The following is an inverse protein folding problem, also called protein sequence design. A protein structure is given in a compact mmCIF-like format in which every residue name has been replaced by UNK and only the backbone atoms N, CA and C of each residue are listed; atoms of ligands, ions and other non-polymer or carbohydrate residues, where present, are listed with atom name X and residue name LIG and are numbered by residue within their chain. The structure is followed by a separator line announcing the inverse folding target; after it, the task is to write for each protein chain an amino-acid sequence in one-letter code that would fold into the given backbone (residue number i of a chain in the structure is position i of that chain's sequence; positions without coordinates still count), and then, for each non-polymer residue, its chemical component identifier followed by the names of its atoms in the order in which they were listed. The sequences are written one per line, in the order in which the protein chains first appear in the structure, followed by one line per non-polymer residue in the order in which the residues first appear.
data_IF_841369123303
#
_entry.id   IF_841369123303
#
_cell.length_a   1.000
_cell.length_b   1.000
_cell.length_c   1.000
_cell.angle_alpha   90.00
_cell.angle_beta   90.00
_cell.angle_gamma   90.00
#
_symmetry.space_group_name_H-M   'P 1'
#
loop_
_entity.id
_entity.type
_entity.pdbx_description
1 polymer ?
#
# COMPACT_ATOMS: atom_id res chain seq x y z
N UNK A 1 -4.51 25.87 -12.23
CA UNK A 1 -4.95 25.59 -10.73
C UNK A 1 -5.83 23.66 -11.13
N UNK A 2 -6.92 23.85 -11.88
CA UNK A 2 -7.45 23.07 -12.03
C UNK A 2 -6.64 21.55 -12.21
N UNK A 3 -5.76 21.56 -13.18
CA UNK A 3 -5.09 20.70 -13.69
C UNK A 3 -4.38 20.02 -12.54
N UNK A 4 -3.41 20.96 -11.61
CA UNK A 4 -2.72 20.17 -10.53
C UNK A 4 -3.74 19.74 -9.52
N UNK A 5 -4.85 20.09 -9.37
CA UNK A 5 -5.98 19.74 -8.18
C UNK A 5 -6.86 17.91 -8.70
N UNK A 6 -6.37 17.90 -10.06
CA UNK A 6 -6.52 16.65 -10.56
C UNK A 6 -5.67 15.93 -10.86
N UNK A 7 -4.58 16.36 -10.70
CA UNK A 7 -3.63 15.20 -10.98
C UNK A 7 -3.30 14.87 -8.84
N UNK A 8 -3.49 16.05 -8.31
CA UNK A 8 -3.61 15.78 -6.39
C UNK A 8 -4.43 14.66 -6.28
N UNK A 9 -5.76 14.58 -6.51
CA UNK A 9 -6.93 13.76 -6.34
C UNK A 9 -6.62 12.63 -7.00
N UNK A 10 -5.78 12.48 -8.28
CA UNK A 10 -5.71 11.19 -8.45
C UNK A 10 -4.73 10.56 -7.90
N UNK A 11 -3.60 11.24 -7.77
CA UNK A 11 -2.82 10.78 -6.83
C UNK A 11 -3.25 10.05 -5.34
N UNK A 12 -3.80 10.66 -4.63
CA UNK A 12 -4.69 10.63 -3.47
C UNK A 12 -5.44 8.93 -3.61
N UNK A 13 -6.49 9.28 -4.63
CA UNK A 13 -7.06 7.76 -5.26
C UNK A 13 -6.10 6.63 -5.17
N UNK A 14 -5.03 7.02 -5.92
CA UNK A 14 -4.38 5.83 -6.20
C UNK A 14 -3.56 5.16 -4.78
N UNK A 15 -3.28 6.26 -4.00
CA UNK A 15 -2.66 5.57 -2.79
C UNK A 15 -3.59 4.85 -1.88
N UNK A 16 -4.53 5.25 -2.09
CA UNK A 16 -6.32 4.71 -1.42
C UNK A 16 -6.30 3.38 -2.12
N UNK A 17 -6.19 3.46 -2.90
CA UNK A 17 -6.52 2.11 -3.30
C UNK A 17 -5.08 1.00 -3.38
N UNK A 18 -3.88 1.48 -3.16
CA UNK A 18 -2.62 0.84 -2.73
C UNK A 18 -2.83 -0.07 -1.02
N UNK A 19 -3.44 1.35 -0.52
CA UNK A 19 -3.33 0.79 1.55
C UNK A 19 -4.80 -0.42 1.45
N UNK A 20 -5.73 0.02 0.50
CA UNK A 20 -7.11 -0.95 0.25
C UNK A 20 -6.76 -2.06 0.03
N UNK A 21 -5.78 -2.16 -0.91
CA UNK A 21 -5.27 -3.47 -1.52
C UNK A 21 -4.75 -4.10 -0.83
N UNK A 22 -3.57 -3.64 0.57
CA UNK A 22 -2.84 -4.03 1.37
C UNK A 22 -3.41 -4.85 2.41
N UNK A 23 -4.70 -3.75 2.98
CA UNK A 23 -5.90 -4.10 4.14
C UNK A 23 -6.55 -5.54 3.42
N UNK A 24 -6.87 -5.58 2.19
CA UNK A 24 -7.36 -6.34 2.41
C UNK A 24 -6.90 -8.14 2.11
N UNK A 25 -5.74 -7.69 1.60
CA UNK A 25 -4.60 -8.87 2.00
C UNK A 25 -4.73 -9.43 2.69
N UNK A 26 -4.21 -8.69 4.05
CA UNK A 26 -3.95 -8.91 5.46
C UNK A 26 -5.11 -9.65 6.07
N UNK A 27 -6.44 -8.98 5.89
CA UNK A 27 -8.09 -9.45 6.21
C UNK A 27 -7.99 -10.97 6.26
N UNK A 28 -7.50 -11.65 4.37
CA UNK A 28 -7.75 -12.50 4.27
C UNK A 28 -6.46 -13.43 4.38
N UNK A 29 -5.54 -13.30 4.71
CA UNK A 29 -4.58 -13.85 5.68
C UNK A 29 -4.94 -14.47 7.05
N UNK A 30 -5.40 -13.45 7.45
CA UNK A 30 -6.10 -13.56 8.76
C UNK A 30 -6.69 -14.26 8.78
N UNK A 31 -7.81 -14.45 8.30
CA UNK A 31 -8.67 -15.80 7.85
C UNK A 31 -8.52 -16.65 7.68
N UNK A 32 -7.06 -16.70 6.99
CA UNK A 32 -6.15 -18.25 7.16
C UNK A 32 -5.84 -18.42 8.04
N UNK A 33 -5.07 -17.60 9.14
CA UNK A 33 -4.62 -17.87 10.13
C UNK A 33 -5.37 -18.64 11.20
N UNK A 34 -6.38 -18.02 11.28
CA UNK A 34 -7.75 -18.25 11.92
C UNK A 34 -8.13 -19.89 11.75
N UNK A 35 -8.23 -20.11 10.50
CA UNK A 35 -8.93 -21.30 9.91
C UNK A 35 -7.56 -22.68 9.90
N UNK A 36 -6.18 -22.28 9.98
CA UNK A 36 -5.01 -23.07 10.51
C UNK A 36 -4.64 -23.17 11.52
N UNK A 37 -5.10 -22.48 12.55
CA UNK A 37 -4.81 -22.74 14.36
C UNK A 37 -5.00 -24.03 14.78
N UNK A 38 -5.85 -25.01 14.01
CA UNK A 38 -5.92 -26.18 14.90
C UNK A 38 -4.45 -27.11 14.50
N UNK A 39 -4.04 -26.73 13.46
CA UNK A 39 -2.79 -27.06 13.25
C UNK A 39 -1.63 -26.96 13.34
N UNK A 40 -0.61 -27.17 14.69
CA UNK A 40 -0.17 -26.25 15.71
C UNK A 40 1.25 -25.74 14.53
N UNK A 41 1.50 -27.22 13.71
CA UNK A 41 3.04 -26.75 12.65
C UNK A 41 2.54 -26.01 11.75
N UNK A 42 1.48 -25.83 11.07
CA UNK A 42 0.59 -25.14 9.72
C UNK A 42 0.24 -23.74 10.30
N UNK A 43 0.13 -23.37 11.64
CA UNK A 43 0.26 -22.05 11.96
C UNK A 43 1.09 -21.63 12.13
N UNK A 44 2.24 -22.06 12.99
CA UNK A 44 3.88 -21.40 12.71
C UNK A 44 3.66 -21.07 11.37
N UNK A 45 4.21 -21.99 10.65
CA UNK A 45 4.43 -21.92 8.90
C UNK A 45 4.14 -20.77 8.43
N UNK A 46 2.51 -20.76 8.82
CA UNK A 46 1.48 -19.37 7.99
C UNK A 46 1.37 -18.12 8.80
N UNK A 47 2.29 -18.05 10.21
CA UNK A 47 1.70 -16.77 10.46
C UNK A 47 3.72 -16.34 10.61
N UNK A 48 4.41 -17.18 10.11
CA UNK A 48 5.86 -16.79 10.04
C UNK A 48 5.57 -16.34 8.43
N UNK A 49 5.10 -16.41 7.06
CA UNK A 49 5.35 -16.27 5.68
C UNK A 49 4.33 -15.21 6.15
N UNK A 50 3.32 -15.01 7.17
CA UNK A 50 2.52 -13.84 6.95
C UNK A 50 2.79 -12.70 7.01
N UNK A 51 3.64 -12.55 8.30
CA UNK A 51 4.48 -11.74 8.49
C UNK A 51 5.62 -11.20 7.58
N UNK A 52 6.01 -12.07 7.03
CA UNK A 52 7.19 -12.07 6.25
C UNK A 52 6.82 -11.53 5.15
N UNK A 53 5.95 -12.02 4.23
CA UNK A 53 4.60 -11.04 3.08
C UNK A 53 4.77 -9.71 3.59
N UNK A 54 3.68 -9.54 4.77
CA UNK A 54 3.00 -8.61 5.52
C UNK A 54 3.87 -7.14 5.42
N UNK A 55 5.38 -7.81 5.69
CA UNK A 55 6.71 -6.91 5.91
C UNK A 55 6.90 -6.11 3.94
N UNK A 56 7.22 -7.11 3.53
CA UNK A 56 7.63 -6.91 2.21
C UNK A 56 6.12 -6.03 1.38
N UNK A 57 5.01 -6.77 1.25
CA UNK A 57 3.82 -5.87 1.36
C UNK A 57 3.93 -4.49 1.50
N UNK A 58 4.24 -3.97 2.72
CA UNK A 58 4.44 -2.76 3.25
C UNK A 58 5.31 -1.89 2.83
N UNK A 59 6.21 -2.67 2.61
CA UNK A 59 7.52 -2.00 2.01
C UNK A 59 7.33 -1.50 -0.04
N UNK A 60 6.62 -2.31 -0.47
CA UNK A 60 6.35 -2.03 -1.93
C UNK A 60 4.93 -1.26 -1.55
N UNK A 61 4.13 -1.15 -0.63
CA UNK A 61 3.40 -0.09 -0.21
C UNK A 61 3.87 1.25 -0.38
N UNK A 62 4.64 1.32 0.44
CA UNK A 62 5.57 2.85 0.93
C UNK A 62 6.31 3.14 -0.33
N UNK A 63 6.70 2.24 -1.29
CA UNK A 63 7.46 2.65 -2.22
C UNK A 63 6.32 3.44 -3.73
N UNK A 64 5.44 2.54 -3.49
CA UNK A 64 4.82 3.13 -4.67
C UNK A 64 4.09 4.10 -4.28
N UNK A 65 3.89 4.59 -2.86
CA UNK A 65 3.13 5.83 -2.74
C UNK A 65 3.94 7.22 -2.61
N UNK A 66 5.58 6.86 -2.30
CA UNK A 66 6.97 7.57 -2.85
C UNK A 66 6.95 8.12 -3.90
N UNK A 67 6.51 7.15 -4.68
CA UNK A 67 6.59 7.28 -6.37
C UNK A 67 5.38 7.90 -6.44
N UNK A 68 4.57 8.14 -6.58
CA UNK A 68 3.27 8.77 -6.32
C UNK A 68 3.39 10.49 -5.74
N UNK A 69 4.02 10.57 -4.88
CA UNK A 69 4.25 11.62 -4.10
C UNK A 69 5.28 12.61 -4.83
N UNK A 70 6.30 12.06 -5.83
CA UNK A 70 7.38 12.37 -6.73
C UNK A 70 6.78 12.89 -7.81
N UNK A 71 5.87 12.22 -8.34
CA UNK A 71 4.54 12.67 -9.40
C UNK A 71 3.83 14.09 -9.08
N UNK A 72 3.36 13.84 -8.15
CA UNK A 72 2.84 15.13 -7.53
C UNK A 72 3.89 16.39 -7.09
N UNK A 73 4.83 15.98 -6.75
CA UNK A 73 5.87 16.81 -6.65
C UNK A 73 6.06 17.93 -7.98
N UNK A 74 6.39 17.05 -8.93
CA UNK A 74 7.32 17.13 -10.12
C UNK A 74 5.42 18.17 -10.70
N UNK A 75 4.92 17.73 -10.69
CA UNK A 75 3.55 18.57 -11.31
C UNK A 75 3.34 19.93 -10.38
N UNK A 76 3.69 19.96 -9.05
CA UNK A 76 3.69 21.27 -8.26
C UNK A 76 4.74 21.95 -9.05
N UNK A 77 5.61 21.79 -8.83
CA UNK A 77 6.64 22.55 -9.66
C UNK A 77 6.36 23.09 -11.05
N UNK A 78 5.56 22.43 -11.61
CA UNK A 78 5.11 22.69 -13.47
C UNK A 78 4.44 24.04 -13.02
N UNK A 79 3.67 24.45 -11.89
CA UNK A 79 2.35 24.82 -11.75
C UNK A 79 2.68 25.88 -11.71
N UNK A 80 3.59 26.23 -9.96
CA UNK A 80 4.20 27.09 -9.09
C UNK A 80 5.41 27.58 -10.12
N UNK A 81 6.27 27.56 -10.28
CA UNK A 81 7.74 27.44 -10.86
C UNK A 81 8.24 27.21 -9.56
N UNK A 82 9.74 27.04 -10.03
CA UNK A 82 10.63 26.81 -8.68
C UNK A 82 10.79 28.18 -8.18
N UNK A 83 9.93 28.23 -6.58
CA UNK A 83 10.01 28.99 -5.86
C UNK A 83 11.23 28.89 -5.16
#
# INVERSE_FOLDING_TARGET
MSEYSDVQKAVNVEKFRIWFAWACGGFVGLAVAIATQDVHIVSVITQVLFVGLGVLFTIAAVRMTNALDRKADAARRKVLGDM
#
